data_IF_379650364859
#
_entry.id   IF_379650364859
#
_cell.length_a   1.000
_cell.length_b   1.000
_cell.length_c   1.000
_cell.angle_alpha   90.00
_cell.angle_beta   90.00
_cell.angle_gamma   90.00
#
_symmetry.space_group_name_H-M   'P 1'
#
loop_
_entity.id
_entity.type
_entity.pdbx_description
1 polymer ?
#
# COMPACT_ATOMS: atom_id res chain seq x y z
N UNK A 1 4.65 20.09 2.27
CA UNK A 1 3.53 19.63 2.67
C UNK A 1 2.36 18.82 2.21
N UNK A 2 2.00 19.47 1.39
CA UNK A 2 0.52 18.97 -0.03
C UNK A 2 1.60 17.52 -0.39
N UNK A 3 2.70 18.01 -1.34
CA UNK A 3 3.18 16.79 -2.02
C UNK A 3 3.54 16.03 -0.97
N UNK A 4 4.02 16.23 0.29
CA UNK A 4 4.51 14.69 0.93
C UNK A 4 3.30 14.39 1.41
N UNK A 5 2.01 14.56 1.43
CA UNK A 5 0.75 13.84 1.91
C UNK A 5 0.54 13.51 0.89
N UNK A 6 0.57 13.61 -0.16
CA UNK A 6 -0.29 13.21 -1.62
C UNK A 6 0.67 12.03 -1.94
N UNK A 7 2.55 12.17 -2.10
CA UNK A 7 3.00 11.04 -2.10
C UNK A 7 2.81 9.93 -1.30
N UNK A 8 2.95 10.17 0.11
CA UNK A 8 2.30 9.29 1.47
C UNK A 8 1.15 8.11 1.13
N UNK A 9 0.15 9.10 1.02
CA UNK A 9 -0.92 8.29 0.12
C UNK A 9 -0.72 7.51 -1.17
N UNK A 10 -0.37 7.82 -2.36
CA UNK A 10 -0.07 7.10 -3.05
C UNK A 10 0.92 6.17 -3.28
N UNK A 11 2.11 6.57 -2.52
CA UNK A 11 3.18 5.32 -2.83
C UNK A 11 3.15 4.93 -1.46
N UNK A 12 2.76 5.46 -0.27
CA UNK A 12 2.88 4.64 1.08
C UNK A 12 2.35 3.92 1.22
N UNK A 13 0.78 4.42 1.39
CA UNK A 13 -0.59 4.07 1.53
C UNK A 13 -0.73 2.72 0.64
N UNK A 14 -1.27 3.43 -0.60
CA UNK A 14 -1.64 2.36 -1.70
C UNK A 14 -0.53 1.10 -2.07
N UNK A 15 0.77 1.88 -2.60
CA UNK A 15 1.62 1.10 -3.01
C UNK A 15 2.19 0.08 -2.27
N UNK A 16 2.73 0.57 -1.69
CA UNK A 16 3.75 0.13 -0.14
C UNK A 16 2.79 -1.09 0.72
N UNK A 17 1.71 -0.29 0.81
CA UNK A 17 0.82 -1.32 1.81
C UNK A 17 -0.06 -2.42 0.60
N UNK A 18 0.36 -2.60 -0.77
CA UNK A 18 -0.18 -3.42 -1.70
C UNK A 18 1.21 -3.98 -1.16
N UNK A 19 2.66 -3.60 -1.47
CA UNK A 19 3.68 -4.31 -1.54
C UNK A 19 3.48 -5.75 -0.35
N UNK A 20 3.56 -4.99 0.77
CA UNK A 20 3.45 -5.80 1.85
C UNK A 20 2.18 -6.86 1.87
N UNK A 21 1.21 -6.46 1.27
CA UNK A 21 -0.10 -7.61 2.10
C UNK A 21 0.07 -8.78 0.32
N UNK A 22 0.85 -8.86 -0.25
CA UNK A 22 1.35 -9.30 -1.80
C UNK A 22 2.73 -10.31 -1.17
N UNK A 23 3.52 -9.50 -0.05
CA UNK A 23 5.03 -10.54 0.48
C UNK A 23 3.73 -11.07 0.82
N UNK A 24 3.27 -10.97 2.15
CA UNK A 24 2.42 -11.83 3.55
C UNK A 24 2.29 -13.03 2.43
N UNK A 25 1.31 -13.11 1.60
CA UNK A 25 0.69 -13.79 0.67
C UNK A 25 1.50 -14.84 0.38
N UNK A 26 2.64 -14.34 -0.34
CA UNK A 26 3.57 -14.93 -0.39
C UNK A 26 3.98 -15.82 0.23
N UNK A 27 4.36 -15.09 1.27
CA UNK A 27 5.31 -15.82 2.25
C UNK A 27 4.83 -17.07 3.30
N UNK A 28 3.55 -16.78 3.08
CA UNK A 28 2.70 -17.62 3.15
C UNK A 28 2.60 -18.84 2.82
N UNK A 29 2.67 -18.96 1.83
CA UNK A 29 2.80 -20.43 0.52
C UNK A 29 3.60 -20.76 -0.39
N UNK A 30 4.84 -20.30 0.23
CA UNK A 30 6.50 -20.27 -0.84
C UNK A 30 6.54 -21.97 -0.16
N UNK A 31 7.02 -23.14 -1.39
CA UNK A 31 7.70 -24.25 -0.32
C UNK A 31 9.18 -23.91 0.23
N UNK A 32 9.46 -23.06 -0.82
CA UNK A 32 11.07 -22.75 -0.31
C UNK A 32 11.58 -21.93 0.92
N UNK A 33 12.13 -22.56 1.87
CA UNK A 33 12.27 -22.10 3.48
C UNK A 33 13.36 -20.51 3.33
N UNK A 34 13.87 -20.35 2.25
CA UNK A 34 15.07 -19.32 2.55
C UNK A 34 14.33 -17.93 1.53
N UNK A 35 13.11 -18.23 0.41
CA UNK A 35 12.51 -17.22 -0.11
C UNK A 35 11.24 -16.99 1.06
N UNK A 36 10.60 -17.96 1.54
CA UNK A 36 9.60 -17.49 2.60
C UNK A 36 10.54 -16.31 3.90
N UNK A 37 11.63 -16.49 4.34
CA UNK A 37 12.43 -15.92 4.80
C UNK A 37 12.39 -14.01 4.53
N UNK A 38 13.17 -14.57 3.11
CA UNK A 38 13.16 -13.28 2.54
C UNK A 38 11.83 -12.62 2.12
N UNK A 39 10.93 -12.86 1.64
CA UNK A 39 9.36 -12.19 1.87
C UNK A 39 9.10 -12.00 2.72
N UNK A 40 9.29 -12.61 3.87
CA UNK A 40 8.09 -12.34 5.32
C UNK A 40 9.25 -10.97 6.26
N UNK A 41 10.45 -10.57 5.57
CA UNK A 41 11.18 -9.62 5.68
C UNK A 41 10.75 -8.57 4.86
N UNK A 42 10.63 -8.67 3.78
CA UNK A 42 10.01 -7.56 2.80
C UNK A 42 8.72 -7.27 2.84
N UNK A 43 7.77 -8.01 3.52
CA UNK A 43 6.31 -7.63 3.95
C UNK A 43 7.25 -7.31 5.33
N UNK A 44 7.42 -6.96 6.39
CA UNK A 44 7.17 -6.62 7.51
C UNK A 44 8.32 -5.06 6.99
N UNK A 45 9.00 -4.96 5.87
CA UNK A 45 9.28 -3.88 6.13
C UNK A 45 8.23 -2.57 4.88
N UNK A 46 8.26 -3.15 4.14
CA UNK A 46 6.94 -2.41 3.90
C UNK A 46 5.68 -2.11 4.61
N UNK A 47 5.14 -3.06 5.37
CA UNK A 47 4.27 -2.34 6.36
C UNK A 47 4.78 -1.35 7.25
N UNK A 48 5.89 -1.34 7.49
CA UNK A 48 6.35 -0.79 8.20
C UNK A 48 6.66 0.60 7.55
N UNK A 49 6.90 0.82 6.32
CA UNK A 49 6.78 1.73 5.19
C UNK A 49 5.25 2.65 5.29
N UNK A 50 4.58 1.64 4.91
CA UNK A 50 2.90 2.14 5.15
C UNK A 50 2.71 2.72 6.36
N UNK A 51 3.02 2.20 7.26
CA UNK A 51 2.50 2.98 9.02
C UNK A 51 3.55 4.12 8.71
N UNK A 52 4.61 3.96 8.55
CA UNK A 52 5.04 5.84 8.33
C UNK A 52 4.26 6.88 7.65
N UNK A 53 4.14 6.60 6.52
CA UNK A 53 3.00 7.02 5.14
C UNK A 53 1.76 7.43 6.19
N UNK A 54 1.26 6.58 6.91
CA UNK A 54 -0.28 7.32 7.12
C UNK A 54 0.11 8.30 8.31
N UNK A 55 1.67 8.12 9.35
CA UNK A 55 2.09 9.28 10.30
C UNK A 55 2.14 10.62 9.50
N UNK A 56 3.29 10.31 8.66
CA UNK A 56 3.19 11.44 7.83
C UNK A 56 1.92 12.27 7.35
N UNK A 57 1.21 11.34 6.59
CA UNK A 57 -0.28 11.65 5.98
C UNK A 57 -0.77 12.76 7.29
N UNK A 58 -0.99 12.46 8.35
CA UNK A 58 -2.26 13.03 9.89
C UNK A 58 -1.04 14.26 10.04
N UNK A 59 0.29 14.15 10.49
CA UNK A 59 1.06 15.50 10.48
C UNK A 59 0.89 16.37 9.79
N UNK A 60 1.01 16.25 8.52
CA UNK A 60 1.18 16.80 7.32
C UNK A 60 -0.32 17.92 6.97
N UNK A 61 -1.30 16.52 7.41
CA UNK A 61 -2.82 17.56 7.65
C UNK A 61 -2.92 18.11 8.88
N UNK A 62 -2.13 17.93 9.62
CA UNK A 62 -2.47 18.78 10.98
C UNK A 62 -1.60 20.17 10.69
N UNK A 63 -0.66 19.83 10.03
CA UNK A 63 0.70 21.30 9.68
C UNK A 63 -0.10 22.35 9.09
N UNK A 64 -0.69 21.59 7.67
CA UNK A 64 -0.94 22.01 6.28
C UNK A 64 -2.77 22.22 6.19
N UNK A 65 -3.14 21.71 7.85
CA UNK A 65 -4.84 21.72 7.40
C UNK A 65 -5.59 22.23 5.91
N UNK A 66 -6.58 22.26 5.60
CA UNK A 66 -7.42 22.48 4.64
C UNK A 66 -7.01 22.43 3.35
N UNK A 67 -5.59 23.10 3.12
CA UNK A 67 -4.60 22.88 1.85
C UNK A 67 -4.23 21.15 1.51
N UNK A 68 -4.51 20.83 2.42
CA UNK A 68 -3.41 19.80 2.44
C UNK A 68 -4.62 18.60 2.48
N UNK A 69 -5.53 18.64 3.01
CA UNK A 69 -6.74 17.55 3.53
C UNK A 69 -7.55 17.97 2.10
N UNK A 70 -7.59 19.08 0.67
CA UNK A 70 -8.18 19.64 0.19
C UNK A 70 -7.65 18.77 -0.68
N UNK A 71 -5.87 18.48 -1.16
CA UNK A 71 -5.30 18.24 -1.40
C UNK A 71 -5.81 16.30 -1.74
N UNK A 72 -5.62 16.09 -0.39
CA UNK A 72 -5.44 14.98 -0.28
C UNK A 72 -7.07 14.07 -0.82
N UNK A 73 -8.15 14.88 -0.99
CA UNK A 73 -9.65 14.94 -1.41
C UNK A 73 -9.62 14.27 -2.90
N UNK A 74 -8.55 15.43 -3.55
CA UNK A 74 -8.87 15.58 -5.24
C UNK A 74 -7.99 14.23 -5.56
N UNK A 75 -7.46 13.67 -4.92
CA UNK A 75 -6.55 12.49 -5.69
C UNK A 75 -6.93 11.09 -4.87
N UNK A 76 -8.42 11.20 -3.67
CA UNK A 76 -8.32 10.09 -3.32
C UNK A 76 -8.74 9.34 -4.27
N UNK A 77 -9.71 9.79 -5.41
CA UNK A 77 -10.34 8.91 -6.39
C UNK A 77 -9.28 7.94 -7.75
N UNK A 78 -7.81 8.98 -7.45
CA UNK A 78 -7.04 8.41 -8.65
C UNK A 78 -6.51 7.10 -8.23
N UNK A 79 -6.60 6.14 -9.39
CA UNK A 79 -5.82 4.86 -8.89
C UNK A 79 -4.63 4.94 -9.23
N UNK A 80 -3.55 4.53 -8.52
CA UNK A 80 -2.20 4.22 -9.19
C UNK A 80 -1.87 3.71 -10.23
N UNK A 81 -0.84 4.38 -10.90
CA UNK A 81 -0.74 3.60 -12.31
C UNK A 81 0.12 1.95 -11.82
N UNK A 82 -0.36 1.16 -12.17
CA UNK A 82 0.12 -0.65 -12.19
C UNK A 82 1.78 -0.26 -12.81
N UNK A 83 2.64 -0.93 -12.35
CA UNK A 83 3.54 -1.70 -12.82
C UNK A 83 2.96 -2.63 -14.26
N UNK A 84 3.66 -2.36 -15.05
CA UNK A 84 3.38 -3.61 -16.00
C UNK A 84 3.80 -4.91 -15.80
N UNK A 85 3.16 -5.96 -16.20
CA UNK A 85 3.01 -7.49 -15.14
C UNK A 85 4.23 -8.08 -16.03
N UNK A 86 4.94 -8.39 -14.64
CA UNK A 86 6.33 -9.11 -15.32
C UNK A 86 6.55 -10.82 -15.00
N UNK A 87 5.74 -11.00 -14.33
CA UNK A 87 5.76 -12.43 -13.60
C UNK A 87 4.93 -13.28 -14.55
N UNK A 88 5.34 -14.75 -14.52
CA UNK A 88 4.79 -15.46 -15.21
C UNK A 88 4.32 -16.75 -14.44
N UNK A 89 3.85 -17.39 -14.91
CA UNK A 89 2.31 -18.66 -14.46
C UNK A 89 3.34 -19.58 -13.75
N UNK A 90 4.58 -19.37 -13.89
CA UNK A 90 5.60 -20.53 -13.72
C UNK A 90 6.28 -20.18 -12.39
N UNK A 91 6.30 -18.89 -12.10
CA UNK A 91 6.80 -18.62 -10.68
C UNK A 91 5.71 -18.72 -9.30
N UNK A 92 4.65 -19.19 -9.97
CA UNK A 92 3.90 -19.44 -9.20
C UNK A 92 3.60 -21.06 -8.12
N UNK A 93 4.50 -21.69 -9.06
CA UNK A 93 5.88 -22.81 -7.84
C UNK A 93 5.78 -22.13 -6.93
N UNK A 94 6.28 -21.23 -6.86
CA UNK A 94 7.38 -20.88 -5.97
C UNK A 94 6.65 -19.87 -4.88
N UNK A 95 4.96 -19.99 -5.35
CA UNK A 95 4.33 -18.87 -4.14
C UNK A 95 4.23 -17.52 -4.92
N UNK A 96 4.65 -17.13 -6.12
CA UNK A 96 3.89 -15.86 -6.35
C UNK A 96 2.88 -15.39 -6.95
N UNK A 97 2.70 -14.72 -6.34
CA UNK A 97 0.83 -13.68 -7.07
C UNK A 97 0.91 -14.42 -8.29
N UNK A 98 -0.21 -14.33 -8.74
CA UNK A 98 -0.74 -14.54 -10.18
C UNK A 98 -1.59 -12.74 -9.73
N UNK A 99 -1.52 -12.73 -11.14
CA UNK A 99 -1.84 -11.08 -11.39
C UNK A 99 -3.22 -11.00 -10.90
N UNK A 100 -4.19 -12.04 -11.12
CA UNK A 100 -5.25 -12.03 -10.54
C UNK A 100 -5.95 -11.37 -9.31
N UNK A 101 -4.71 -12.73 -8.53
CA UNK A 101 -4.21 -12.21 -7.03
C UNK A 101 -3.84 -11.01 -6.46
N UNK A 102 -3.23 -10.47 -7.19
CA UNK A 102 -2.18 -9.10 -6.76
C UNK A 102 -3.20 -8.20 -7.22
N UNK A 103 -4.22 -7.96 -8.18
CA UNK A 103 -5.32 -6.99 -8.24
C UNK A 103 -6.07 -7.09 -7.01
N UNK A 104 -6.24 -8.76 -6.78
CA UNK A 104 -7.53 -8.54 -5.55
C UNK A 104 -6.86 -7.89 -4.67
N UNK A 105 -5.73 -8.07 -4.30
CA UNK A 105 -5.18 -7.81 -2.86
C UNK A 105 -4.82 -6.25 -3.21
N UNK A 106 -4.74 -5.54 -4.48
CA UNK A 106 -4.38 -3.64 -4.50
C UNK A 106 -6.04 -3.56 -4.02
N UNK A 107 -6.83 -3.95 -4.74
CA UNK A 107 -8.35 -3.54 -4.33
C UNK A 107 -8.97 -3.92 -3.07
N UNK A 108 -8.39 -4.78 -2.28
CA UNK A 108 -8.75 -4.97 -1.10
C UNK A 108 -8.22 -3.79 -0.08
N UNK A 109 -6.77 -3.37 -0.44
CA UNK A 109 -5.68 -2.19 0.26
C UNK A 109 -6.51 -0.90 0.19
N UNK A 110 -6.29 -0.90 -1.25
CA UNK A 110 -7.45 0.75 -1.70
C UNK A 110 -8.48 0.85 -0.96
N UNK A 111 -9.66 -0.31 -0.99
CA UNK A 111 -10.84 -0.44 -0.33
C UNK A 111 -10.33 0.28 1.51
N UNK A 112 -10.11 -0.69 1.89
CA UNK A 112 -9.25 -0.46 3.75
C UNK A 112 -8.68 1.09 3.36
N UNK A 113 -8.01 1.21 3.03
CA UNK A 113 -7.09 2.60 2.92
C UNK A 113 -7.73 3.79 2.61
N UNK A 114 -8.96 3.75 1.51
CA UNK A 114 -9.41 4.91 1.31
C UNK A 114 -10.78 5.23 2.99
N UNK A 115 -11.08 4.19 3.48
CA UNK A 115 -11.98 4.18 4.83
C UNK A 115 -11.19 4.89 5.72
N UNK A 116 -10.17 4.86 5.53
CA UNK A 116 -8.93 4.81 7.01
C UNK A 116 -8.52 6.65 6.25
N UNK A 117 -8.33 6.99 5.34
CA UNK A 117 -8.42 7.94 4.69
C UNK A 117 -9.90 9.23 5.09
N UNK A 118 -10.73 8.57 5.03
CA UNK A 118 -12.21 9.52 4.96
C UNK A 118 -12.06 9.73 6.75
N UNK A 119 -11.68 8.94 7.40
CA UNK A 119 -11.88 9.15 9.15
C UNK A 119 -10.70 9.99 8.99
N UNK A 120 -9.86 10.33 8.23
CA UNK A 120 -8.59 11.25 8.73
C UNK A 120 -8.96 12.73 8.52
N UNK A 121 -9.58 12.67 7.31
CA UNK A 121 -10.10 13.71 6.12
C UNK A 121 -11.31 14.22 7.26
N UNK A 122 -12.05 13.22 7.90
CA UNK A 122 -13.14 14.09 9.08
C UNK A 122 -12.36 14.66 10.36
N UNK A 123 -11.46 14.54 10.55
CA UNK A 123 -10.69 14.25 11.92
C UNK A 123 -11.01 13.40 12.73
N UNK A 124 -11.50 12.03 12.12
CA UNK A 124 -11.64 11.01 13.02
C UNK A 124 -10.64 10.18 13.58
N UNK A 125 -9.59 10.51 14.37
CA UNK A 125 -8.36 9.61 13.70
C UNK A 125 -8.22 8.95 14.71
#
# INVERSE_FOLDING_TARGET
LTKLAVESWMDGCLGEGTAARVAFSEASRTPDPILEQTLDQIAQDEAHHAGLAWDLMAWAADQGGKTVTGALEEVRELVPREPAETHRGELEAYGVCSSDEANDIALENRRESLFRLDALLTGKR
#
